data_IF_315326837046
#
_entry.id   IF_315326837046
#
_cell.length_a   1.000
_cell.length_b   1.000
_cell.length_c   1.000
_cell.angle_alpha   90.00
_cell.angle_beta   90.00
_cell.angle_gamma   90.00
#
_symmetry.space_group_name_H-M   'P 1'
#
loop_
_entity.id
_entity.type
_entity.pdbx_description
1 polymer ?
#
# COMPACT_ATOMS: atom_id res chain seq x y z
N UNK A 1 -26.54 -25.65 -17.21
CA UNK A 1 -25.50 -24.45 -16.97
C UNK A 1 -25.66 -23.56 -15.46
N UNK A 2 -25.33 -24.60 -14.79
CA UNK A 2 -25.54 -23.86 -12.98
C UNK A 2 -24.18 -24.05 -12.22
N UNK A 3 -22.49 -24.04 -12.87
CA UNK A 3 -21.68 -24.53 -12.63
C UNK A 3 -20.63 -23.78 -11.86
N UNK A 4 -20.70 -22.26 -12.52
CA UNK A 4 -19.87 -21.25 -11.82
C UNK A 4 -20.29 -20.50 -10.39
N UNK A 5 -21.60 -20.52 -10.41
CA UNK A 5 -21.95 -19.72 -9.17
C UNK A 5 -22.03 -20.46 -7.85
N UNK A 6 -21.92 -21.93 -8.23
CA UNK A 6 -21.72 -22.54 -6.68
C UNK A 6 -20.47 -22.27 -6.24
N UNK A 7 -18.78 -22.21 -7.01
CA UNK A 7 -17.19 -22.68 -6.83
C UNK A 7 -17.34 -21.64 -5.80
N UNK A 8 -17.85 -20.41 -6.01
CA UNK A 8 -17.17 -19.20 -4.65
C UNK A 8 -17.98 -19.29 -3.91
N UNK A 9 -18.46 -20.54 -3.46
CA UNK A 9 -19.32 -20.46 -1.39
C UNK A 9 -17.95 -21.12 -1.15
N UNK A 10 -17.19 -21.87 -1.35
CA UNK A 10 -16.29 -22.41 -0.35
C UNK A 10 -15.01 -21.74 -0.30
N UNK A 11 -15.05 -21.75 1.70
CA UNK A 11 -13.79 -20.59 1.94
C UNK A 11 -12.07 -20.95 1.21
N UNK A 12 -12.02 -21.68 0.77
CA UNK A 12 -10.30 -22.66 0.52
C UNK A 12 -10.48 -21.77 -1.05
N UNK A 13 -11.18 -22.02 -1.85
CA UNK A 13 -11.26 -21.17 -3.15
C UNK A 13 -10.38 -20.08 -3.02
N UNK A 14 -12.01 -19.38 -2.29
CA UNK A 14 -11.55 -17.76 -1.72
C UNK A 14 -10.13 -17.51 -1.56
N UNK A 15 -9.59 -18.03 -0.43
CA UNK A 15 -8.22 -18.22 0.00
C UNK A 15 -7.41 -17.74 -0.91
N UNK A 16 -7.65 -19.28 -1.59
CA UNK A 16 -6.70 -19.23 -2.92
C UNK A 16 -6.52 -17.94 -3.91
N UNK A 17 -8.05 -17.48 -3.92
CA UNK A 17 -8.19 -16.23 -4.67
C UNK A 17 -7.18 -14.63 -4.03
N UNK A 18 -7.22 -15.34 -2.54
CA UNK A 18 -6.10 -14.05 -1.89
C UNK A 18 -7.13 -13.39 -0.68
N UNK A 19 -8.43 -13.64 0.04
CA UNK A 19 -9.67 -13.86 0.92
C UNK A 19 -8.82 -14.42 2.08
N UNK A 20 -8.16 -13.28 3.15
CA UNK A 20 -7.17 -12.91 4.16
C UNK A 20 -5.99 -12.55 3.93
N UNK A 21 -5.43 -12.32 3.04
CA UNK A 21 -3.83 -12.37 2.34
C UNK A 21 -3.09 -11.42 3.51
N UNK A 22 -1.84 -11.05 3.92
CA UNK A 22 -1.21 -10.45 5.00
C UNK A 22 -1.82 -9.09 4.71
N UNK A 23 -2.20 -8.30 3.66
CA UNK A 23 -2.65 -7.34 3.05
C UNK A 23 -3.98 -6.85 3.22
N UNK A 24 -5.09 -7.97 3.51
CA UNK A 24 -6.21 -8.15 3.32
C UNK A 24 -7.03 -7.79 4.68
N UNK A 25 -7.79 -7.16 4.45
CA UNK A 25 -9.08 -6.66 5.94
C UNK A 25 -10.21 -7.13 5.75
N UNK A 26 -9.99 -8.53 5.07
CA UNK A 26 -11.09 -8.90 5.65
C UNK A 26 -11.57 -9.96 6.87
N UNK A 27 -12.66 -9.84 7.54
CA UNK A 27 -13.04 -10.43 9.02
C UNK A 27 -13.95 -11.39 8.70
N UNK A 28 -13.88 -12.19 9.17
CA UNK A 28 -15.10 -13.26 9.29
C UNK A 28 -15.58 -13.22 10.65
N UNK A 29 -16.98 -13.02 10.47
CA UNK A 29 -18.21 -13.04 11.86
C UNK A 29 -19.34 -14.12 11.29
N UNK A 30 -19.56 -14.47 12.02
CA UNK A 30 -20.88 -15.53 12.59
C UNK A 30 -21.97 -14.78 11.79
N UNK A 31 -22.92 -15.34 10.76
CA UNK A 31 -23.93 -15.15 10.25
C UNK A 31 -24.88 -15.63 11.00
N UNK A 32 -25.88 -15.01 11.90
CA UNK A 32 -27.05 -15.60 12.61
C UNK A 32 -28.71 -15.00 11.54
N UNK A 33 -29.05 -16.10 10.91
CA UNK A 33 -30.71 -15.60 10.32
C UNK A 33 -31.60 -14.61 11.39
N UNK A 34 -31.61 -13.58 10.90
CA UNK A 34 -33.01 -13.19 11.52
C UNK A 34 -32.43 -11.99 12.19
N UNK A 35 -31.00 -11.69 12.87
CA UNK A 35 -29.88 -11.41 13.96
C UNK A 35 -28.93 -10.22 13.11
N UNK A 36 -28.17 -11.48 12.23
CA UNK A 36 -26.82 -10.43 11.65
C UNK A 36 -27.77 -9.77 10.00
N UNK A 37 -27.17 -8.34 9.79
CA UNK A 37 -27.85 -7.65 9.01
C UNK A 37 -26.74 -8.07 7.90
N UNK A 38 -27.13 -7.97 6.40
CA UNK A 38 -26.87 -8.26 5.54
C UNK A 38 -25.44 -7.20 5.41
N UNK A 39 -24.20 -7.31 5.05
CA UNK A 39 -23.18 -6.46 4.82
C UNK A 39 -23.66 -5.81 3.21
N UNK A 40 -23.96 -4.22 3.52
CA UNK A 40 -23.89 -4.10 1.98
C UNK A 40 -22.36 -3.31 0.87
N UNK A 41 -20.78 -3.18 1.52
CA UNK A 41 -19.84 -3.13 1.14
C UNK A 41 -18.94 -3.32 1.84
N UNK A 42 -17.94 -4.04 1.00
CA UNK A 42 -16.57 -4.79 1.95
C UNK A 42 -15.71 -3.66 2.10
N UNK A 43 -15.55 -2.33 1.35
CA UNK A 43 -14.50 -1.56 0.90
C UNK A 43 -15.13 -0.38 1.95
N UNK A 44 -13.96 -0.15 3.17
CA UNK A 44 -13.82 1.41 3.57
C UNK A 44 -14.22 2.23 2.78
N UNK A 45 -14.90 3.67 3.39
CA UNK A 45 -14.97 4.62 2.67
C UNK A 45 -14.25 5.74 2.49
N UNK A 46 -12.72 5.25 3.14
CA UNK A 46 -11.74 5.94 3.30
C UNK A 46 -10.26 5.18 2.52
N UNK A 47 -10.73 4.04 1.79
CA UNK A 47 -9.35 2.85 0.85
C UNK A 47 -9.18 3.25 -0.28
N UNK A 48 -9.78 4.40 -1.08
CA UNK A 48 -9.12 5.08 -2.04
C UNK A 48 -7.97 6.08 -1.44
N UNK A 49 -8.40 7.23 -0.65
CA UNK A 49 -7.50 8.05 -0.20
C UNK A 49 -5.99 7.30 0.39
N UNK A 50 -6.35 6.13 1.09
CA UNK A 50 -4.77 5.73 1.89
C UNK A 50 -4.82 4.91 0.38
N UNK A 51 -5.02 4.25 -0.07
CA UNK A 51 -4.12 3.61 -1.58
C UNK A 51 -3.44 4.35 -1.89
N UNK A 52 -4.11 5.98 -2.54
CA UNK A 52 -3.78 7.13 -3.04
C UNK A 52 -2.44 7.96 -2.38
N UNK A 53 -2.24 7.54 -0.75
CA UNK A 53 -0.96 8.30 -0.11
C UNK A 53 -0.46 7.07 -0.18
N UNK A 54 -0.44 6.06 0.14
CA UNK A 54 0.72 4.74 -0.04
C UNK A 54 1.29 4.90 -1.25
N UNK A 55 0.78 5.16 -2.33
CA UNK A 55 1.35 5.38 -3.79
C UNK A 55 2.04 6.57 -3.63
N UNK A 56 2.12 7.41 -2.63
CA UNK A 56 2.50 8.77 -3.06
C UNK A 56 3.72 9.14 -1.97
N UNK A 57 3.46 7.90 -0.74
CA UNK A 57 5.02 7.77 -0.20
C UNK A 57 5.84 6.61 -0.69
N UNK A 58 5.31 5.82 -1.61
CA UNK A 58 5.84 4.79 -2.16
C UNK A 58 7.11 5.36 -3.40
N UNK A 59 6.22 6.51 -3.98
CA UNK A 59 7.44 7.90 -4.78
C UNK A 59 8.69 8.10 -3.91
N UNK A 60 7.78 8.52 -2.94
CA UNK A 60 9.23 9.42 -2.38
C UNK A 60 10.40 8.81 -1.87
N UNK A 61 9.85 6.99 -1.43
CA UNK A 61 10.98 6.51 -0.90
C UNK A 61 11.96 5.90 -2.55
N UNK A 62 11.24 5.89 -3.55
CA UNK A 62 11.69 5.45 -4.88
C UNK A 62 12.49 6.61 -5.34
N UNK A 63 12.55 7.75 -4.88
CA UNK A 63 13.00 8.71 -5.26
C UNK A 63 14.83 9.82 -4.40
N UNK A 64 14.01 9.35 -2.98
CA UNK A 64 15.25 9.26 -2.12
C UNK A 64 16.19 7.60 -2.38
N UNK A 65 15.90 7.01 -2.64
CA UNK A 65 16.68 5.57 -3.31
C UNK A 65 17.51 6.16 -4.62
N UNK A 66 16.85 7.00 -5.43
CA UNK A 66 17.70 7.49 -6.45
C UNK A 66 18.51 8.81 -6.38
N UNK A 67 18.40 9.12 -5.68
CA UNK A 67 18.95 10.29 -4.86
C UNK A 67 20.09 10.05 -4.08
N UNK A 68 19.91 9.32 -3.05
CA UNK A 68 21.29 7.96 -2.63
C UNK A 68 22.49 7.35 -3.29
N UNK A 69 21.36 6.75 -4.71
CA UNK A 69 22.21 5.93 -5.80
C UNK A 69 22.86 7.28 -7.09
N UNK A 70 22.58 8.15 -6.56
CA UNK A 70 23.07 9.38 -7.94
C UNK A 70 24.55 9.73 -7.90
N UNK A 71 25.35 8.90 -9.27
CA UNK A 71 26.63 9.40 -10.11
C UNK A 71 26.79 10.45 -10.10
N UNK A 72 26.05 11.68 -10.21
CA UNK A 72 26.28 13.19 -11.02
C UNK A 72 25.53 13.86 -10.11
N UNK A 73 25.97 14.97 -9.69
CA UNK A 73 25.34 15.89 -9.05
C UNK A 73 24.37 16.93 -9.75
N UNK A 74 24.01 16.38 -11.30
CA UNK A 74 22.63 16.57 -11.81
C UNK A 74 21.49 15.48 -11.81
N UNK A 75 21.97 14.31 -11.52
CA UNK A 75 20.44 13.37 -11.15
C UNK A 75 20.19 13.40 -9.54
N UNK A 76 21.43 13.98 -8.79
CA UNK A 76 20.77 14.28 -7.47
C UNK A 76 20.09 15.14 -7.38
N UNK A 77 20.33 16.28 -7.70
CA UNK A 77 19.17 17.51 -8.01
C UNK A 77 17.66 17.32 -8.38
N UNK A 78 17.79 16.54 -9.84
CA UNK A 78 16.65 16.08 -10.04
C UNK A 78 15.94 15.33 -9.42
N UNK A 79 16.37 13.95 -8.69
CA UNK A 79 15.74 13.45 -7.46
C UNK A 79 15.28 14.04 -6.52
N UNK A 80 16.39 15.11 -6.29
CA UNK A 80 15.60 15.87 -4.98
C UNK A 80 14.17 17.01 -5.17
N UNK A 81 14.30 17.19 -6.72
CA UNK A 81 12.92 17.78 -7.28
C UNK A 81 12.15 17.26 -7.13
N UNK A 82 12.36 15.76 -7.40
CA UNK A 82 11.16 15.04 -7.50
C UNK A 82 10.64 14.86 -6.02
N UNK A 83 11.58 14.48 -5.38
CA UNK A 83 11.16 14.11 -3.71
C UNK A 83 10.26 15.29 -3.14
N UNK A 84 10.70 16.84 -3.39
CA UNK A 84 9.53 17.57 -2.84
C UNK A 84 8.24 17.55 -3.47
N UNK A 85 8.37 17.57 -5.24
CA UNK A 85 7.24 17.30 -5.82
C UNK A 85 6.27 16.47 -5.40
N UNK A 86 6.63 14.82 -4.88
CA UNK A 86 6.00 14.29 -4.22
C UNK A 86 5.22 14.56 -3.15
N UNK A 87 6.48 15.02 -2.23
CA UNK A 87 6.12 15.61 -0.36
C UNK A 87 5.04 16.61 -0.65
N UNK A 88 4.73 17.14 -2.26
CA UNK A 88 3.82 18.36 -1.81
C UNK A 88 2.72 17.88 -2.45
N UNK A 89 2.92 17.11 -3.26
CA UNK A 89 1.24 16.21 -3.60
C UNK A 89 0.89 15.21 -2.39
N UNK A 90 1.49 14.77 -1.37
CA UNK A 90 1.26 14.23 -0.21
C UNK A 90 0.36 15.21 0.87
N UNK A 91 1.35 16.31 0.91
CA UNK A 91 0.54 17.51 1.75
C UNK A 91 -1.19 17.98 1.08
N UNK A 92 -0.88 18.06 0.13
CA UNK A 92 -2.60 18.44 -0.93
C UNK A 92 -3.66 17.58 -0.67
N UNK A 93 -3.37 16.03 -0.51
CA UNK A 93 -3.65 14.96 -0.92
C UNK A 93 -4.51 15.07 1.09
N UNK A 94 -3.71 14.87 2.09
CA UNK A 94 -3.79 15.18 3.14
C UNK A 94 -4.67 16.32 3.89
N UNK A 95 -4.30 17.35 3.18
CA UNK A 95 -5.18 19.15 3.93
C UNK A 95 -6.59 18.07 3.32
N UNK A 96 -6.93 17.20 1.81
CA UNK A 96 -8.33 17.55 1.09
C UNK A 96 -8.85 15.52 1.82
N UNK A 97 -8.06 15.32 2.28
CA UNK A 97 -8.29 13.63 3.10
C UNK A 97 -8.63 13.80 4.14
N UNK A 98 -9.56 12.80 5.25
CA UNK A 98 -9.19 12.34 6.63
C UNK A 98 -8.21 11.55 6.47
N UNK A 99 -7.08 11.57 5.75
CA UNK A 99 -6.23 10.09 5.86
C UNK A 99 -4.49 11.05 6.33
N UNK A 100 -4.50 10.57 7.63
CA UNK A 100 -2.53 10.88 8.21
C UNK A 100 -1.18 10.70 7.73
N UNK A 101 -0.65 11.74 7.12
CA UNK A 101 0.55 11.14 6.44
C UNK A 101 1.73 10.76 7.79
N UNK A 102 2.47 9.57 7.26
CA UNK A 102 3.20 9.44 7.92
C UNK A 102 4.51 9.71 8.07
N UNK A 103 5.37 9.86 8.14
CA UNK A 103 6.66 10.68 7.77
C UNK A 103 7.89 9.59 8.00
N UNK A 104 7.84 8.49 8.56
CA UNK A 104 8.17 7.17 9.33
C UNK A 104 8.40 6.36 7.60
N UNK A 105 7.12 6.05 6.90
CA UNK A 105 6.99 5.97 5.83
C UNK A 105 7.99 5.96 4.93
N UNK A 106 8.63 7.31 4.76
CA UNK A 106 8.95 7.81 3.57
C UNK A 106 10.38 7.71 3.97
N UNK A 107 10.94 7.24 4.90
CA UNK A 107 12.42 7.15 5.20
C UNK A 107 13.13 6.24 4.64
N UNK A 108 14.22 5.99 4.20
CA UNK A 108 14.47 4.92 3.57
C UNK A 108 15.97 4.75 4.71
N UNK A 109 16.26 3.38 5.52
CA UNK A 109 16.70 3.09 5.85
C UNK A 109 18.28 2.49 5.50
N UNK A 110 19.57 2.62 6.33
CA UNK A 110 20.83 2.44 5.44
C UNK A 110 20.89 0.58 5.24
N UNK A 111 20.07 0.11 5.78
CA UNK A 111 19.92 -1.06 5.30
C UNK A 111 18.98 -1.71 3.70
N UNK A 112 18.18 -0.55 3.30
CA UNK A 112 17.65 -0.03 2.46
C UNK A 112 18.82 0.04 0.97
N UNK A 113 19.86 0.73 1.58
CA UNK A 113 20.56 1.26 0.50
C UNK A 113 22.41 0.01 0.21
N UNK A 114 22.00 -0.30 1.29
CA UNK A 114 23.59 -1.59 1.44
C UNK A 114 23.22 -3.05 1.62
N UNK A 115 22.09 -3.11 0.57
CA UNK A 115 22.13 -4.53 -0.37
C UNK A 115 22.92 -4.86 -1.12
N UNK A 116 24.40 -5.53 -0.98
CA UNK A 116 25.14 -6.95 -1.17
C UNK A 116 24.76 -7.56 -0.08
N UNK A 117 24.32 -8.98 -0.55
CA UNK A 117 24.51 -10.29 0.04
C UNK A 117 25.84 -10.30 0.58
N UNK A 118 26.15 -10.42 2.05
CA UNK A 118 27.06 -11.17 2.31
C UNK A 118 27.33 -12.57 2.05
N UNK A 119 28.19 -12.73 1.05
CA UNK A 119 28.43 -14.33 0.73
C UNK A 119 28.71 -15.39 2.33
N UNK A 120 28.40 -15.29 2.55
CA UNK A 120 28.86 -16.71 3.84
C UNK A 120 29.95 -17.55 3.18
N UNK A 121 30.89 -17.47 3.55
CA UNK A 121 32.05 -18.25 3.88
C UNK A 121 32.06 -19.83 4.29
#
# INVERSE_FOLDING_TARGET
MVSDAVRLRDRSMRRAAGLFHPNCRHRSSMYVPGVTPRPTSTRAPDDDARQHLRYLERQVRAWKKREAAALSEAAATRARSKIRESQARIRGHVDSTPTKRQRARERISPRQLTQFPHETS
#
